data_IF_277207656640
#
_entry.id   IF_277207656640
#
_cell.length_a   1.000
_cell.length_b   1.000
_cell.length_c   1.000
_cell.angle_alpha   90.00
_cell.angle_beta   90.00
_cell.angle_gamma   90.00
#
_symmetry.space_group_name_H-M   'P 1'
#
loop_
_entity.id
_entity.type
_entity.pdbx_description
1 polymer ?
#
# COMPACT_ATOMS: atom_id res chain seq x y z
N UNK A 1 1.11 28.91 50.95
CA UNK A 1 0.93 28.39 49.98
C UNK A 1 0.65 26.56 50.42
N UNK A 2 -0.47 25.74 49.86
CA UNK A 2 -1.11 24.64 50.07
C UNK A 2 -0.33 23.94 48.93
N UNK A 3 0.59 22.91 48.76
CA UNK A 3 0.55 22.26 47.85
C UNK A 3 -0.22 20.82 47.70
N UNK A 4 -0.99 21.07 46.34
CA UNK A 4 -2.13 19.82 46.08
C UNK A 4 -1.30 19.35 45.29
N UNK A 5 -0.31 18.00 45.73
CA UNK A 5 -0.39 16.89 44.77
C UNK A 5 -1.28 15.86 44.81
N UNK A 6 -1.84 16.22 43.14
CA UNK A 6 -2.19 15.29 42.95
C UNK A 6 -1.73 13.69 42.60
N UNK A 7 -1.84 12.90 43.99
CA UNK A 7 -1.64 11.50 43.70
C UNK A 7 -2.56 10.98 42.64
N UNK A 8 -1.83 10.03 41.38
CA UNK A 8 -3.24 9.27 40.71
C UNK A 8 -2.57 7.96 41.05
N UNK A 9 -2.80 7.34 41.77
CA UNK A 9 -2.92 5.66 42.05
C UNK A 9 -2.60 5.08 40.73
N UNK A 10 -1.38 4.10 41.16
CA UNK A 10 -0.95 3.26 40.18
C UNK A 10 -2.17 2.22 38.91
N UNK A 11 -3.40 1.75 40.09
CA UNK A 11 -4.05 0.78 39.57
C UNK A 11 -5.03 2.18 38.76
N UNK A 12 -5.37 3.31 39.11
CA UNK A 12 -6.06 3.88 37.81
C UNK A 12 -5.50 4.60 36.71
N UNK A 13 -4.22 3.92 36.92
CA UNK A 13 -3.27 4.60 35.50
C UNK A 13 -3.11 3.49 34.50
N UNK A 14 -3.23 2.01 35.33
CA UNK A 14 -3.11 1.09 34.62
C UNK A 14 -4.75 0.93 33.94
N UNK A 15 -5.47 0.80 34.86
CA UNK A 15 -6.82 0.50 34.27
C UNK A 15 -7.38 1.83 32.75
N UNK A 16 -7.15 2.72 33.23
CA UNK A 16 -6.86 3.90 32.21
C UNK A 16 -6.26 3.32 30.79
N UNK A 17 -5.10 2.97 31.16
CA UNK A 17 -4.48 2.69 29.82
C UNK A 17 -5.23 1.18 29.11
N UNK A 18 -5.37 0.19 29.86
CA UNK A 18 -5.82 -0.44 29.50
C UNK A 18 -7.25 -0.36 28.71
N UNK A 19 -7.95 0.24 29.06
CA UNK A 19 -9.60 1.34 28.76
C UNK A 19 -9.08 1.57 27.13
N UNK A 20 -8.18 2.40 26.68
CA UNK A 20 -7.86 3.10 26.10
C UNK A 20 -7.11 2.42 25.03
N UNK A 21 -6.48 1.35 25.20
CA UNK A 21 -5.42 0.11 24.45
C UNK A 21 -6.77 -0.61 23.51
N UNK A 22 -7.83 -1.61 24.41
CA UNK A 22 -9.09 -1.54 24.13
C UNK A 22 -10.19 -1.11 23.19
N UNK A 23 -10.69 0.13 23.73
CA UNK A 23 -11.07 1.15 22.57
C UNK A 23 -10.56 1.44 21.51
N UNK A 24 -8.79 1.62 21.19
CA UNK A 24 -8.68 2.06 20.07
C UNK A 24 -8.34 0.91 18.95
N UNK A 25 -7.49 -0.14 19.30
CA UNK A 25 -7.80 -1.19 18.36
C UNK A 25 -8.63 -2.06 17.89
N UNK A 26 -9.30 -2.20 16.70
CA UNK A 26 -10.30 -2.89 15.98
C UNK A 26 -9.89 -3.69 14.92
N UNK A 27 -10.50 -5.06 14.60
CA UNK A 27 -10.11 -6.21 13.35
C UNK A 27 -10.10 -5.05 12.78
N UNK A 28 -9.17 -5.40 11.47
CA UNK A 28 -8.98 -5.25 10.10
C UNK A 28 -10.27 -5.66 9.27
N UNK A 29 -11.28 -5.39 8.53
CA UNK A 29 -12.36 -5.72 7.46
C UNK A 29 -12.45 -5.14 6.34
N UNK A 30 -12.44 -5.63 5.20
CA UNK A 30 -12.76 -4.82 3.80
C UNK A 30 -13.67 -3.28 4.14
N UNK A 31 -14.57 -3.75 4.77
CA UNK A 31 -15.60 -2.61 5.21
C UNK A 31 -14.60 -1.43 5.71
N UNK A 32 -13.69 -1.38 6.72
CA UNK A 32 -12.93 -0.84 7.36
C UNK A 32 -11.93 -0.07 6.02
N UNK A 33 -11.74 -0.54 5.03
CA UNK A 33 -10.47 -0.03 4.11
C UNK A 33 -11.95 0.79 3.35
N UNK A 34 -12.74 0.10 2.90
CA UNK A 34 -13.83 1.13 1.88
C UNK A 34 -14.20 2.41 2.35
N UNK A 35 -14.37 2.38 3.81
CA UNK A 35 -14.42 3.44 4.63
C UNK A 35 -13.22 4.63 4.65
N UNK A 36 -12.28 3.76 4.66
CA UNK A 36 -11.14 4.75 4.63
C UNK A 36 -10.95 5.36 3.05
N UNK A 37 -10.94 4.73 1.80
CA UNK A 37 -10.98 5.13 1.06
C UNK A 37 -12.34 6.14 0.57
N UNK A 38 -13.34 5.91 1.08
CA UNK A 38 -14.54 7.00 0.94
C UNK A 38 -13.86 8.23 1.82
N UNK A 39 -13.19 8.10 3.03
CA UNK A 39 -12.79 9.21 3.76
C UNK A 39 -11.20 9.82 3.12
N UNK A 40 -10.89 9.54 1.99
CA UNK A 40 -10.36 9.73 1.13
C UNK A 40 -10.16 10.80 -0.63
N UNK A 41 -11.45 10.25 -1.02
CA UNK A 41 -12.25 10.77 -1.86
C UNK A 41 -11.29 9.73 -2.93
N UNK A 42 -10.99 8.95 -2.40
CA UNK A 42 -10.23 7.85 -3.39
C UNK A 42 -11.99 7.33 -4.35
N UNK A 43 -11.77 6.83 -5.47
CA UNK A 43 -12.57 6.41 -6.90
C UNK A 43 -11.95 4.76 -6.73
N UNK A 44 -13.12 3.33 -6.28
CA UNK A 44 -13.01 2.39 -6.00
C UNK A 44 -13.66 1.65 -6.59
N UNK A 45 -13.59 0.52 -6.89
CA UNK A 45 -14.58 -0.66 -6.98
C UNK A 45 -14.68 -2.03 -6.36
N UNK A 46 -15.09 -2.99 -6.03
CA UNK A 46 -14.62 -4.26 -5.80
C UNK A 46 -14.26 -4.76 -7.11
N UNK A 47 -13.35 -5.38 -6.63
CA UNK A 47 -12.49 -6.00 -7.48
C UNK A 47 -12.21 -7.72 -7.10
N UNK A 48 -12.34 -9.44 -7.58
CA UNK A 48 -12.43 -10.12 -7.12
C UNK A 48 -12.94 -10.79 -5.68
N UNK A 49 -13.40 -11.78 -5.11
CA UNK A 49 -13.86 -11.93 -3.90
C UNK A 49 -12.88 -11.06 -2.64
N UNK A 50 -13.77 -9.46 -1.94
CA UNK A 50 -13.11 -9.26 -0.97
C UNK A 50 -12.12 -8.60 -0.91
N UNK A 51 -11.28 -7.52 -2.61
CA UNK A 51 -10.22 -7.06 -2.89
C UNK A 51 -11.15 -5.36 -3.40
N UNK A 52 -10.65 -4.43 -2.82
CA UNK A 52 -11.01 -3.16 -3.14
C UNK A 52 -9.97 -2.77 -4.32
N UNK A 53 -10.33 -2.30 -5.46
CA UNK A 53 -9.42 -1.49 -6.63
C UNK A 53 -9.58 -0.10 -6.72
N UNK A 54 -8.57 0.12 -7.39
CA UNK A 54 -8.56 1.79 -7.93
C UNK A 54 -7.22 2.03 -8.88
N UNK A 55 -7.63 2.99 -9.87
CA UNK A 55 -6.34 3.56 -10.45
C UNK A 55 -6.46 4.83 -10.68
N UNK A 56 -4.70 4.77 -10.73
CA UNK A 56 -4.23 6.22 -11.29
C UNK A 56 -3.57 5.86 -11.96
N UNK A 57 -3.29 7.67 -13.02
CA UNK A 57 -2.75 7.34 -14.30
C UNK A 57 -1.29 6.39 -14.49
N UNK A 58 -0.53 5.64 -13.78
CA UNK A 58 0.55 5.15 -13.73
C UNK A 58 0.25 3.52 -13.20
N UNK A 59 -0.60 3.31 -12.52
CA UNK A 59 -0.76 2.04 -11.96
C UNK A 59 -1.88 1.75 -11.68
N UNK A 60 -2.81 0.01 -11.17
CA UNK A 60 -3.83 -0.23 -10.59
C UNK A 60 -3.49 -0.60 -9.05
N UNK A 61 -4.25 -0.04 -8.30
CA UNK A 61 -4.26 -0.56 -6.61
C UNK A 61 -5.15 -1.40 -6.30
N UNK A 62 -4.72 -2.32 -5.63
CA UNK A 62 -5.71 -3.72 -5.21
C UNK A 62 -5.32 -3.90 -3.28
N UNK A 63 -6.27 -3.26 -2.36
CA UNK A 63 -6.23 -3.75 -1.35
C UNK A 63 -6.76 -5.10 -0.78
N UNK A 64 -6.35 -5.57 -0.01
CA UNK A 64 -6.66 -7.28 0.64
C UNK A 64 -6.81 -7.02 2.12
N UNK A 65 -8.12 -7.40 2.31
CA UNK A 65 -8.40 -7.75 4.03
C UNK A 65 -8.63 -9.11 4.17
N UNK A 66 -8.88 -9.59 3.23
CA UNK A 66 -9.40 -11.10 3.80
C UNK A 66 -8.90 -12.64 4.31
N UNK A 67 -7.16 -12.01 4.13
CA UNK A 67 -6.33 -12.69 5.38
C UNK A 67 -6.27 -11.73 6.50
N UNK A 68 -6.93 -12.58 7.86
CA UNK A 68 -7.02 -12.31 9.00
C UNK A 68 -5.79 -11.98 9.65
N UNK A 69 -4.76 -12.20 9.39
CA UNK A 69 -3.11 -11.92 9.51
C UNK A 69 -2.36 -10.90 9.52
N UNK A 70 -2.98 -10.35 7.74
CA UNK A 70 -2.46 -9.71 6.87
C UNK A 70 -3.30 -8.79 6.22
N UNK A 71 -2.86 -7.06 6.43
CA UNK A 71 -3.46 -6.70 5.43
C UNK A 71 -2.49 -6.19 4.57
N UNK A 72 -2.91 -6.29 2.94
CA UNK A 72 -2.22 -5.93 1.88
C UNK A 72 -2.70 -4.88 0.91
N UNK A 73 -1.81 -4.04 0.70
CA UNK A 73 -1.79 -3.56 -0.43
C UNK A 73 -0.73 -3.72 -1.77
N UNK A 74 -1.54 -4.19 -2.74
CA UNK A 74 -0.91 -4.40 -3.85
C UNK A 74 -0.90 -3.54 -4.91
N UNK A 75 0.31 -2.94 -5.62
CA UNK A 75 0.17 -2.26 -7.19
C UNK A 75 0.46 -2.71 -8.63
N UNK A 76 0.57 -3.11 -9.29
CA UNK A 76 0.68 -2.92 -10.39
C UNK A 76 1.35 -1.76 -11.39
N UNK A 77 2.40 -1.46 -11.89
CA UNK A 77 2.74 -0.44 -12.68
C UNK A 77 2.31 -0.52 -13.85
N UNK A 78 2.13 0.47 -14.76
CA UNK A 78 1.61 0.35 -15.95
C UNK A 78 2.68 -0.22 -16.84
N UNK A 79 3.51 0.11 -16.78
CA UNK A 79 4.95 -0.24 -17.90
C UNK A 79 5.06 -2.10 -17.74
N UNK A 80 5.28 -2.18 -19.23
CA UNK A 80 4.89 -3.87 -19.76
C UNK A 80 6.06 -4.39 -19.85
N UNK A 81 6.71 -4.84 -19.93
CA UNK A 81 7.97 -6.07 -20.85
C UNK A 81 7.37 -6.57 -21.73
N UNK A 82 7.82 -6.47 -22.66
CA UNK A 82 7.46 -7.18 -23.94
C UNK A 82 8.71 -7.98 -25.31
N UNK A 83 9.75 -8.13 -24.62
CA UNK A 83 10.84 -8.36 -24.65
C UNK A 83 12.04 -9.06 -23.86
N UNK A 84 12.69 -9.80 -23.87
CA UNK A 84 13.94 -10.06 -22.88
C UNK A 84 14.67 -9.35 -22.32
N UNK A 85 14.95 -8.14 -23.34
CA UNK A 85 15.90 -7.07 -22.97
C UNK A 85 15.06 -6.16 -21.79
N UNK A 86 13.42 -5.85 -21.69
CA UNK A 86 12.84 -4.91 -20.73
C UNK A 86 12.22 -5.80 -19.93
N UNK A 87 12.57 -7.21 -20.04
CA UNK A 87 12.22 -7.84 -18.91
C UNK A 87 13.37 -8.04 -17.78
N UNK A 88 14.78 -7.81 -18.10
CA UNK A 88 16.02 -7.68 -17.80
C UNK A 88 16.01 -5.97 -16.95
N UNK A 89 15.46 -5.21 -17.42
CA UNK A 89 15.43 -3.53 -17.13
C UNK A 89 14.70 -4.16 -15.88
N UNK A 90 13.39 -4.58 -15.61
CA UNK A 90 12.39 -4.86 -14.53
C UNK A 90 13.07 -5.50 -13.34
N UNK A 91 13.84 -6.64 -14.13
CA UNK A 91 14.55 -7.54 -13.23
C UNK A 91 15.04 -6.53 -12.14
N UNK A 92 16.23 -5.83 -13.02
CA UNK A 92 17.22 -5.04 -12.19
C UNK A 92 16.86 -4.14 -10.96
N UNK A 93 15.28 -3.01 -11.86
CA UNK A 93 15.05 -2.50 -10.88
C UNK A 93 13.93 -2.87 -9.65
N UNK A 94 13.57 -3.91 -9.58
CA UNK A 94 12.97 -4.95 -8.79
C UNK A 94 14.51 -5.53 -7.95
N UNK A 95 15.51 -5.67 -8.02
CA UNK A 95 16.88 -6.08 -7.19
C UNK A 95 17.13 -4.89 -6.69
N UNK A 96 17.33 -3.57 -7.10
CA UNK A 96 17.28 -2.58 -6.72
C UNK A 96 16.69 -1.53 -5.74
N UNK A 97 15.49 -2.00 -5.69
CA UNK A 97 14.35 -1.50 -4.40
C UNK A 97 14.50 -2.88 -3.39
N UNK A 98 14.38 -3.41 -3.94
CA UNK A 98 14.39 -4.94 -2.73
C UNK A 98 15.87 -4.66 -1.90
N UNK A 99 16.82 -4.02 -2.83
CA UNK A 99 18.56 -3.99 -1.98
C UNK A 99 18.55 -3.02 -1.02
N UNK A 100 17.58 -1.61 -1.42
CA UNK A 100 18.14 -0.19 -1.33
C UNK A 100 16.95 0.48 -0.55
N UNK A 101 15.55 0.14 -0.54
CA UNK A 101 14.57 0.70 0.11
C UNK A 101 13.85 0.08 0.82
N UNK A 102 13.35 0.47 2.05
CA UNK A 102 12.74 -0.24 2.78
C UNK A 102 11.49 -0.62 2.49
N UNK A 103 10.79 -0.16 1.45
CA UNK A 103 9.75 -0.76 0.81
C UNK A 103 9.72 0.21 -0.47
N UNK A 104 8.74 -0.17 -1.31
CA UNK A 104 7.75 -1.56 -1.13
C UNK A 104 8.63 -2.98 -1.33
N UNK A 105 8.17 -3.88 -1.18
CA UNK A 105 8.66 -5.42 -2.02
C UNK A 105 8.24 -5.52 -3.13
N UNK A 106 9.09 -5.66 -3.90
CA UNK A 106 8.87 -5.82 -5.68
C UNK A 106 9.19 -7.05 -6.56
N UNK A 107 8.52 -7.18 -7.45
CA UNK A 107 8.78 -8.43 -7.82
C UNK A 107 8.14 -8.59 -9.65
N UNK A 108 8.89 -9.05 -10.77
CA UNK A 108 8.16 -9.05 -11.68
C UNK A 108 7.31 -9.97 -11.62
N UNK A 109 6.09 -10.12 -12.26
CA UNK A 109 5.31 -11.15 -12.45
C UNK A 109 4.62 -11.60 -14.08
N UNK A 110 4.38 -12.24 -14.53
CA UNK A 110 3.94 -12.98 -16.20
C UNK A 110 2.49 -12.59 -16.02
N UNK A 111 2.42 -11.46 -17.39
CA UNK A 111 0.65 -11.24 -17.49
C UNK A 111 0.00 -12.48 -18.17
N UNK A 112 -1.54 -12.02 -18.23
CA UNK A 112 -2.22 -13.47 -19.10
C UNK A 112 -2.03 -14.20 -19.75
N UNK A 113 -1.26 -14.21 -20.48
CA UNK A 113 -0.83 -14.68 -22.12
C UNK A 113 1.18 -15.91 -21.56
N UNK A 114 1.32 -15.06 -20.66
CA UNK A 114 2.67 -15.83 -20.11
C UNK A 114 4.21 -15.56 -20.96
N UNK A 115 3.73 -14.46 -22.08
CA UNK A 115 4.66 -13.60 -22.75
C UNK A 115 5.05 -11.84 -22.74
N UNK A 116 4.36 -12.23 -21.44
CA UNK A 116 4.67 -9.98 -21.42
C UNK A 116 4.96 -9.94 -19.88
N UNK A 117 5.47 -9.18 -19.27
CA UNK A 117 5.85 -9.01 -18.04
C UNK A 117 5.40 -7.49 -17.29
N UNK A 118 5.08 -7.62 -16.35
CA UNK A 118 4.28 -6.16 -15.21
C UNK A 118 5.45 -6.33 -13.88
N UNK A 119 5.63 -5.22 -13.40
CA UNK A 119 6.23 -5.27 -11.88
C UNK A 119 5.27 -4.89 -11.10
N UNK A 120 5.02 -5.19 -10.09
CA UNK A 120 4.19 -5.10 -9.10
C UNK A 120 5.07 -4.86 -7.71
N UNK A 121 5.00 -3.77 -6.64
CA UNK A 121 4.68 -3.43 -5.56
C UNK A 121 3.96 -3.41 -4.49
N UNK A 122 4.72 -3.97 -3.32
CA UNK A 122 3.77 -4.79 -2.14
C UNK A 122 3.78 -4.61 -0.55
N UNK A 123 3.11 -3.71 -0.62
CA UNK A 123 3.25 -3.04 1.89
C UNK A 123 2.34 -4.02 1.95
N UNK A 124 2.83 -4.67 3.13
CA UNK A 124 2.15 -5.45 4.16
C UNK A 124 2.03 -5.40 5.52
N UNK A 125 1.04 -5.38 6.09
CA UNK A 125 0.94 -5.28 7.83
C UNK A 125 0.12 -6.36 8.91
N UNK A 126 0.91 -6.79 9.52
CA UNK A 126 0.22 -7.76 10.37
C UNK A 126 -0.65 -7.12 11.82
N UNK A 127 -1.83 -8.05 11.17
CA UNK A 127 -2.87 -7.04 11.87
C UNK A 127 -4.07 -7.79 12.66
N UNK A 128 -3.21 -9.47 13.07
CA UNK A 128 -3.64 -9.92 13.84
C UNK A 128 -4.49 -9.58 15.37
N UNK A 129 -3.87 -8.46 15.81
CA UNK A 129 -4.28 -7.87 17.31
C UNK A 129 -5.58 -6.46 16.64
N UNK A 130 -5.66 -6.58 15.66
CA UNK A 130 -6.30 -5.29 15.04
C UNK A 130 -5.69 -3.98 14.84
N UNK A 131 -5.97 -2.99 14.28
CA UNK A 131 -5.28 -1.28 14.07
C UNK A 131 -5.95 -0.66 14.68
N UNK A 132 -5.59 0.26 15.44
CA UNK A 132 -6.22 1.69 15.68
C UNK A 132 -6.72 2.42 14.69
N UNK A 133 -7.11 3.36 14.27
CA UNK A 133 -7.59 4.06 13.00
C UNK A 133 -6.00 4.83 12.58
N UNK A 134 -5.55 5.81 13.60
CA UNK A 134 -3.96 6.04 13.21
C UNK A 134 -2.85 4.94 13.01
N UNK A 135 -3.04 4.22 13.13
CA UNK A 135 -2.11 2.89 12.36
C UNK A 135 -2.72 2.82 10.77
N UNK A 136 -3.86 2.85 10.81
CA UNK A 136 -4.49 2.13 9.71
C UNK A 136 -4.29 3.42 8.72
N UNK A 137 -4.64 4.45 8.90
CA UNK A 137 -4.50 5.95 8.55
C UNK A 137 -2.69 5.96 7.82
N UNK A 138 -1.94 5.57 8.60
CA UNK A 138 -0.68 5.62 8.60
C UNK A 138 -0.21 5.11 7.26
N UNK A 139 -0.71 3.47 7.98
CA UNK A 139 -0.30 2.36 6.38
C UNK A 139 -0.88 3.00 5.28
N UNK A 140 -2.20 3.25 4.83
CA UNK A 140 -2.07 3.83 3.70
C UNK A 140 -1.20 5.15 3.36
N UNK A 141 -0.95 5.53 4.32
CA UNK A 141 -0.28 6.94 3.46
C UNK A 141 1.21 6.64 3.53
N UNK A 142 1.96 5.91 4.43
CA UNK A 142 3.22 5.23 3.85
C UNK A 142 3.24 4.67 2.70
N UNK A 143 2.29 3.72 2.51
CA UNK A 143 2.12 2.49 1.73
C UNK A 143 2.40 3.37 0.42
N UNK A 144 1.54 4.27 0.17
CA UNK A 144 0.89 4.89 -1.07
C UNK A 144 2.23 5.56 -1.52
N UNK A 145 2.99 6.21 -0.81
CA UNK A 145 4.46 7.09 -0.71
C UNK A 145 5.36 6.28 -1.55
N UNK A 146 5.34 5.25 -0.46
CA UNK A 146 6.31 3.91 -0.86
C UNK A 146 6.42 3.37 -2.30
N UNK A 147 4.85 3.09 -2.26
CA UNK A 147 5.10 2.69 -3.96
C UNK A 147 5.01 4.07 -4.86
N UNK A 148 4.15 5.02 -4.32
CA UNK A 148 4.20 6.24 -5.51
C UNK A 148 5.86 6.37 -6.01
N UNK A 149 6.48 6.95 -5.17
CA UNK A 149 7.94 7.11 -5.22
C UNK A 149 8.97 6.50 -5.77
N UNK A 150 8.54 4.95 -5.74
CA UNK A 150 9.08 4.15 -6.63
C UNK A 150 8.94 4.25 -8.43
N UNK A 151 7.68 4.22 -8.40
CA UNK A 151 7.21 3.98 -9.64
C UNK A 151 7.24 5.58 -10.27
N UNK A 152 7.89 6.10 -9.62
CA UNK A 152 8.09 7.49 -9.88
C UNK A 152 9.45 7.67 -10.42
N UNK A 153 10.17 6.75 -9.60
CA UNK A 153 11.49 6.92 -10.32
C UNK A 153 11.76 5.63 -10.97
N UNK A 154 10.84 4.85 -11.29
CA UNK A 154 11.01 3.96 -12.82
C UNK A 154 10.38 4.23 -13.99
N UNK A 155 10.05 5.67 -13.86
CA UNK A 155 9.41 6.54 -15.18
C UNK A 155 10.31 7.28 -15.33
N UNK A 156 11.77 7.62 -14.31
CA UNK A 156 12.42 8.79 -14.78
C UNK A 156 13.70 7.47 -15.25
N UNK A 157 13.76 6.58 -14.59
CA UNK A 157 15.09 5.39 -14.99
C UNK A 157 14.87 4.68 -16.58
N UNK A 158 13.19 4.23 -16.78
CA UNK A 158 12.92 3.37 -17.70
C UNK A 158 11.76 4.58 -18.75
N UNK A 159 12.18 5.18 -19.43
CA UNK A 159 11.27 6.09 -19.84
C UNK A 159 10.70 5.19 -21.44
N UNK A 160 11.43 4.58 -21.76
CA UNK A 160 10.88 3.64 -23.01
C UNK A 160 9.72 2.83 -22.45
N UNK A 161 9.39 2.65 -21.50
CA UNK A 161 8.17 1.97 -20.92
C UNK A 161 6.69 2.66 -20.82
N UNK A 162 6.90 3.84 -20.86
CA UNK A 162 5.94 5.37 -20.48
C UNK A 162 5.11 5.47 -21.75
N UNK A 163 4.27 4.51 -21.77
CA UNK A 163 3.51 5.16 -22.98
C UNK A 163 2.00 6.00 -22.65
N UNK A 164 2.09 6.96 -21.19
CA UNK A 164 0.76 7.11 -20.67
C UNK A 164 1.72 8.84 -20.22
N UNK A 165 0.44 9.98 -20.36
CA UNK A 165 0.65 11.43 -20.14
C UNK A 165 0.65 11.49 -18.39
N UNK A 166 0.40 12.56 -17.84
CA UNK A 166 -0.06 13.02 -16.49
C UNK A 166 -1.23 12.39 -15.89
N UNK A 167 -2.17 12.35 -17.34
CA UNK A 167 -3.70 12.28 -16.90
C UNK A 167 -4.51 10.73 -17.20
N UNK A 168 -3.05 9.99 -17.09
CA UNK A 168 -3.64 8.65 -17.76
C UNK A 168 -3.76 8.01 -19.21
N UNK A 169 -3.45 8.99 -19.89
CA UNK A 169 -4.01 8.63 -21.97
C UNK A 169 -2.72 8.41 -22.35
N UNK A 170 -2.98 7.33 -23.28
CA UNK A 170 -1.52 6.98 -24.03
C UNK A 170 -1.12 7.86 -24.78
N UNK A 171 -0.03 8.11 -24.98
CA UNK A 171 0.66 9.09 -25.83
C UNK A 171 1.56 8.10 -27.14
N UNK A 172 1.39 8.76 -28.11
CA UNK A 172 1.97 8.17 -29.32
C UNK A 172 3.53 8.32 -28.79
N UNK A 173 4.34 7.14 -29.15
CA UNK A 173 5.98 7.80 -29.47
C UNK A 173 6.46 7.48 -30.82
#
# INVERSE_FOLDING_TARGET
>A
GADASVTVGVSDSVRLTRELSVAASSPVSTDRIRDLLRSRDVRFGDYNEGELAYLTPNAAFFWNATNPQILQLRAQWRGIARTPEQFGELAREVAACNSTRTGPKAYVAPLEDGTQYGLIAECNVVVMSGLTQAQLDNFFETSMSMIMGFFADLEVTLPGFVDWDSQGREVSL
#
